data_IF_318268846849
#
_entry.id   IF_318268846849
#
_cell.length_a   1.000
_cell.length_b   1.000
_cell.length_c   1.000
_cell.angle_alpha   90.00
_cell.angle_beta   90.00
_cell.angle_gamma   90.00
#
_symmetry.space_group_name_H-M   'P 1'
#
loop_
_entity.id
_entity.type
_entity.pdbx_description
1 polymer ?
#
# COMPACT_ATOMS: atom_id res chain seq x y z
N UNK A 1 41.67 -37.18 41.94
CA UNK A 1 41.45 -37.32 41.01
C UNK A 1 40.19 -36.73 40.56
N UNK A 2 38.92 -36.89 41.99
CA UNK A 2 37.67 -36.03 41.36
C UNK A 2 37.68 -34.79 40.64
N UNK A 3 38.63 -34.11 41.13
CA UNK A 3 38.61 -32.88 40.63
C UNK A 3 38.67 -32.66 39.05
N UNK A 4 39.87 -33.41 38.50
CA UNK A 4 39.58 -33.54 36.99
C UNK A 4 38.50 -34.02 36.17
N UNK A 5 37.33 -34.44 36.36
CA UNK A 5 36.59 -35.77 36.23
C UNK A 5 35.57 -33.91 36.01
N UNK A 6 35.30 -33.58 37.10
CA UNK A 6 34.05 -32.64 36.94
C UNK A 6 34.61 -31.32 36.05
N UNK A 7 35.99 -30.65 35.91
CA UNK A 7 36.27 -29.95 34.67
C UNK A 7 36.25 -30.46 33.12
N UNK A 8 36.18 -31.67 32.77
CA UNK A 8 35.97 -32.45 31.43
C UNK A 8 34.62 -32.87 31.60
N UNK A 9 33.29 -32.61 31.88
CA UNK A 9 31.75 -32.78 31.71
C UNK A 9 31.27 -31.40 31.73
N UNK A 10 31.97 -30.21 31.97
CA UNK A 10 31.19 -28.85 31.90
C UNK A 10 31.40 -28.40 30.00
N UNK A 11 33.12 -29.21 29.85
CA UNK A 11 33.40 -28.61 28.55
C UNK A 11 32.46 -29.50 27.23
N UNK A 12 31.99 -30.59 27.60
CA UNK A 12 31.53 -31.15 26.31
C UNK A 12 29.71 -30.76 26.29
N UNK A 13 29.46 -30.33 27.86
CA UNK A 13 27.91 -29.90 27.45
C UNK A 13 27.69 -28.49 26.92
N UNK A 14 28.40 -27.30 26.44
CA UNK A 14 28.95 -26.19 25.93
C UNK A 14 28.64 -25.92 24.24
N UNK A 15 29.04 -27.02 23.78
CA UNK A 15 29.42 -27.22 22.39
C UNK A 15 27.94 -28.15 21.43
N UNK A 16 27.48 -28.83 22.27
CA UNK A 16 25.60 -28.82 21.84
C UNK A 16 24.94 -28.48 21.19
N UNK A 17 24.39 -27.63 21.96
CA UNK A 17 23.26 -26.46 21.70
C UNK A 17 22.73 -25.78 20.59
N UNK A 18 23.99 -25.62 19.67
CA UNK A 18 23.93 -25.06 18.52
C UNK A 18 23.63 -25.71 17.37
N UNK A 19 23.41 -26.84 17.18
CA UNK A 19 22.42 -27.30 16.55
C UNK A 19 21.45 -28.48 16.49
N UNK A 20 20.97 -28.40 18.00
CA UNK A 20 19.79 -28.81 18.22
C UNK A 20 17.76 -28.05 17.37
N UNK A 21 18.75 -27.12 16.92
CA UNK A 21 17.63 -26.35 16.61
C UNK A 21 17.52 -25.47 15.22
N UNK A 22 18.06 -25.92 14.30
CA UNK A 22 18.90 -25.76 12.59
C UNK A 22 18.98 -26.36 12.37
N UNK A 23 18.11 -26.80 11.07
CA UNK A 23 18.30 -27.69 10.11
C UNK A 23 19.13 -27.07 9.06
N UNK A 24 20.19 -28.09 8.51
CA UNK A 24 21.41 -27.48 8.11
C UNK A 24 21.63 -28.78 6.82
N UNK A 25 20.59 -29.58 6.29
CA UNK A 25 21.06 -30.10 5.25
C UNK A 25 20.69 -29.73 3.32
N UNK A 26 21.55 -29.99 2.71
CA UNK A 26 20.87 -29.26 1.18
C UNK A 26 19.72 -30.25 0.89
N UNK A 27 18.86 -29.28 0.48
CA UNK A 27 17.58 -29.68 -0.20
C UNK A 27 17.64 -29.32 -1.82
N UNK A 28 17.15 -30.51 -2.62
CA UNK A 28 17.00 -29.87 -4.09
C UNK A 28 15.57 -29.23 -3.98
N UNK A 29 15.25 -28.02 -4.55
CA UNK A 29 14.57 -26.55 -5.21
C UNK A 29 13.76 -26.87 -6.58
N UNK A 30 14.36 -28.32 -6.78
CA UNK A 30 13.61 -28.34 -8.46
C UNK A 30 12.22 -28.43 -8.02
N UNK A 31 11.79 -28.96 -6.87
CA UNK A 31 10.14 -28.98 -7.24
C UNK A 31 9.94 -29.81 -5.55
N UNK A 32 9.26 -28.38 -5.28
CA UNK A 32 8.41 -29.10 -3.47
C UNK A 32 8.39 -27.86 -2.71
N UNK A 33 7.64 -28.06 -1.60
CA UNK A 33 7.76 -26.97 -0.47
C UNK A 33 8.52 -27.66 0.33
N UNK A 34 9.09 -26.79 0.98
CA UNK A 34 10.14 -27.05 2.60
C UNK A 34 9.93 -25.93 3.18
N UNK A 35 8.82 -26.69 4.44
CA UNK A 35 8.91 -26.00 5.60
C UNK A 35 9.50 -26.25 6.56
N UNK A 36 10.53 -25.30 7.30
CA UNK A 36 11.95 -25.98 8.46
C UNK A 36 11.11 -25.48 9.67
N UNK A 37 10.30 -26.10 10.14
CA UNK A 37 9.71 -25.08 11.93
C UNK A 37 8.93 -23.88 11.85
N UNK A 38 8.68 -23.14 13.05
CA UNK A 38 7.72 -21.85 12.52
C UNK A 38 8.98 -21.47 13.17
N UNK A 39 10.12 -21.55 13.37
CA UNK A 39 11.30 -20.18 12.94
C UNK A 39 12.29 -20.16 11.66
N UNK A 40 11.76 -21.51 10.59
CA UNK A 40 12.35 -21.72 9.08
C UNK A 40 11.50 -21.28 8.24
N UNK A 41 12.53 -20.14 7.36
CA UNK A 41 11.07 -19.77 6.62
C UNK A 41 10.63 -20.74 5.86
N UNK A 42 9.01 -20.71 4.93
CA UNK A 42 8.79 -21.85 4.00
C UNK A 42 9.82 -21.19 2.71
N UNK A 43 9.71 -21.93 2.15
CA UNK A 43 10.42 -21.92 0.84
C UNK A 43 9.94 -22.60 -0.34
N UNK A 44 9.05 -22.10 -1.04
CA UNK A 44 8.70 -22.65 -2.08
C UNK A 44 9.40 -22.58 -3.47
N UNK A 45 9.16 -23.64 -4.13
CA UNK A 45 9.63 -23.80 -5.48
C UNK A 45 8.95 -24.65 -6.73
N UNK A 46 8.88 -24.19 -7.46
CA UNK A 46 8.33 -24.32 -8.98
C UNK A 46 8.43 -24.50 -10.39
N UNK A 47 8.31 -24.98 -11.04
CA UNK A 47 9.34 -25.27 -12.58
C UNK A 47 7.76 -24.58 -13.07
N UNK A 48 8.67 -23.79 -13.72
CA UNK A 48 7.68 -22.77 -14.85
C UNK A 48 8.25 -23.52 -16.91
N UNK A 49 7.63 -23.37 -17.53
CA UNK A 49 7.66 -23.68 -18.73
C UNK A 49 7.87 -22.17 -19.79
N UNK A 50 8.59 -21.56 -19.52
CA UNK A 50 8.69 -20.13 -20.49
C UNK A 50 8.48 -20.73 -21.93
N UNK A 51 7.90 -19.34 -22.75
CA UNK A 51 7.47 -19.59 -24.02
C UNK A 51 8.06 -20.16 -24.95
N UNK A 52 9.56 -20.35 -24.78
CA UNK A 52 10.41 -20.57 -25.91
C UNK A 52 10.87 -22.20 -25.56
N UNK A 53 10.07 -22.54 -24.52
CA UNK A 53 9.96 -24.33 -23.78
C UNK A 53 10.67 -24.43 -22.77
N UNK A 54 11.72 -23.43 -22.51
CA UNK A 54 12.36 -23.61 -21.74
C UNK A 54 12.43 -23.56 -20.20
N UNK A 55 12.72 -24.43 -19.26
CA UNK A 55 12.10 -24.73 -17.94
C UNK A 55 12.91 -23.33 -17.19
N UNK A 56 11.95 -23.03 -16.10
CA UNK A 56 12.91 -21.94 -15.45
C UNK A 56 12.31 -22.35 -13.52
N UNK A 57 12.78 -22.39 -13.10
CA UNK A 57 12.51 -22.46 -11.81
C UNK A 57 12.63 -21.16 -10.87
N UNK A 58 11.56 -21.04 -10.73
CA UNK A 58 11.40 -19.99 -9.54
C UNK A 58 10.63 -20.38 -7.97
N UNK A 59 11.89 -19.21 -7.25
CA UNK A 59 12.01 -19.97 -5.94
C UNK A 59 11.13 -18.48 -5.00
N UNK A 60 10.38 -18.98 -4.33
CA UNK A 60 9.63 -18.19 -3.35
C UNK A 60 9.67 -18.32 -2.04
N UNK A 61 10.75 -17.26 -1.33
CA UNK A 61 10.30 -17.51 0.12
C UNK A 61 9.56 -16.68 1.22
N UNK A 62 9.34 -17.38 1.85
CA UNK A 62 8.98 -16.25 2.81
C UNK A 62 9.14 -15.17 3.54
N UNK A 63 8.63 -13.74 4.07
CA UNK A 63 9.05 -13.11 4.60
C UNK A 63 9.75 -14.08 6.13
N UNK A 64 11.15 -13.70 6.39
CA UNK A 64 11.35 -14.38 8.00
C UNK A 64 10.26 -13.55 9.04
N UNK A 65 9.34 -14.68 10.08
CA UNK A 65 8.70 -14.41 11.43
C UNK A 65 9.84 -13.11 11.81
N UNK A 66 9.28 -12.07 12.49
CA UNK A 66 10.28 -10.67 12.88
C UNK A 66 10.31 -10.80 14.62
N UNK A 67 10.54 -12.35 15.07
CA UNK A 67 10.74 -12.85 16.02
C UNK A 67 12.52 -12.89 16.56
N UNK A 68 13.15 -12.49 17.16
CA UNK A 68 14.16 -12.74 17.40
C UNK A 68 13.91 -13.99 18.51
N UNK A 69 14.55 -15.13 18.86
CA UNK A 69 14.09 -15.95 19.89
C UNK A 69 14.97 -16.41 20.27
N UNK A 70 15.09 -15.26 21.79
CA UNK A 70 16.08 -15.76 22.96
C UNK A 70 16.16 -17.42 23.26
N UNK A 71 16.66 -18.05 23.23
CA UNK A 71 16.62 -19.41 23.99
C UNK A 71 17.90 -19.01 25.54
N UNK A 72 16.68 -18.74 26.72
CA UNK A 72 17.65 -18.99 27.95
C UNK A 72 17.12 -20.39 28.05
N UNK A 73 18.85 -20.89 28.73
CA UNK A 73 18.48 -22.33 29.34
C UNK A 73 19.06 -22.29 31.05
N UNK A 74 18.60 -22.10 31.74
CA UNK A 74 18.73 -22.28 33.26
C UNK A 74 18.29 -23.61 33.85
N UNK A 75 19.50 -23.53 34.38
CA UNK A 75 19.61 -25.17 35.27
C UNK A 75 19.95 -24.85 37.00
N UNK A 76 19.33 -25.50 37.29
CA UNK A 76 19.48 -25.01 39.03
C UNK A 76 19.84 -26.33 39.35
N UNK A 77 21.79 -26.34 39.65
CA UNK A 77 22.14 -27.54 40.67
C UNK A 77 22.19 -27.04 42.25
N UNK A 78 21.13 -27.68 43.25
CA UNK A 78 21.39 -27.64 44.63
C UNK A 78 22.04 -28.30 45.17
N UNK A 79 23.29 -28.25 45.43
CA UNK A 79 24.77 -29.37 46.09
C UNK A 79 24.09 -29.65 47.08
N UNK A 80 23.02 -28.78 48.09
CA UNK A 80 22.53 -29.26 49.33
C UNK A 80 21.61 -30.38 49.27
N UNK A 81 21.42 -30.75 48.16
CA UNK A 81 20.49 -32.33 47.77
C UNK A 81 20.93 -33.27 47.53
N UNK A 82 22.57 -33.34 47.32
CA UNK A 82 23.38 -34.66 47.04
C UNK A 82 23.02 -35.67 47.69
N UNK A 83 23.49 -35.18 49.16
CA UNK A 83 23.01 -36.75 49.54
C UNK A 83 21.83 -37.56 50.13
N UNK A 84 20.45 -36.95 49.64
CA UNK A 84 19.46 -37.32 49.94
C UNK A 84 18.42 -37.58 48.47
N UNK A 85 18.75 -38.20 47.41
CA UNK A 85 17.93 -37.72 45.81
C UNK A 85 17.63 -36.49 45.69
N UNK A 86 18.74 -35.83 44.86
CA UNK A 86 18.08 -34.06 44.41
C UNK A 86 17.53 -34.01 43.02
N UNK A 87 16.53 -33.72 43.26
CA UNK A 87 15.73 -33.31 41.59
C UNK A 87 16.34 -32.12 40.78
N UNK A 88 17.39 -32.58 39.75
CA UNK A 88 17.86 -31.33 38.93
C UNK A 88 16.85 -31.12 38.31
N UNK A 89 16.34 -29.65 38.32
CA UNK A 89 15.62 -29.21 37.38
C UNK A 89 16.05 -28.24 35.61
N UNK A 90 16.12 -28.85 34.67
CA UNK A 90 16.41 -27.96 33.40
C UNK A 90 15.34 -27.31 32.94
N UNK A 91 15.46 -25.93 32.89
CA UNK A 91 14.26 -25.41 31.88
C UNK A 91 14.77 -24.73 30.92
N UNK A 92 14.24 -24.72 29.92
CA UNK A 92 14.53 -23.98 28.80
C UNK A 92 13.34 -22.96 28.40
N UNK A 93 13.99 -21.79 28.71
CA UNK A 93 12.46 -21.16 28.10
C UNK A 93 12.73 -20.26 27.35
N UNK A 94 11.72 -20.23 26.08
CA UNK A 94 12.10 -19.56 25.01
C UNK A 94 11.52 -17.91 25.17
N UNK A 95 12.03 -17.04 25.09
CA UNK A 95 11.12 -15.32 25.19
C UNK A 95 11.27 -15.03 23.61
N UNK A 96 10.53 -14.45 22.86
CA UNK A 96 10.24 -14.15 21.82
C UNK A 96 10.44 -12.52 21.57
N UNK A 97 11.34 -11.81 21.73
CA UNK A 97 11.58 -10.56 21.69
C UNK A 97 11.89 -9.95 20.08
N UNK A 98 10.30 -8.85 20.00
CA UNK A 98 10.39 -8.15 18.75
C UNK A 98 11.61 -7.46 18.68
N UNK A 99 12.35 -7.39 17.62
CA UNK A 99 13.76 -6.63 16.95
C UNK A 99 13.69 -5.65 16.16
N UNK A 100 12.35 -4.83 16.12
CA UNK A 100 11.99 -3.65 16.28
C UNK A 100 11.00 -3.56 15.89
N UNK A 101 10.62 -1.85 15.72
CA UNK A 101 9.29 -1.61 15.94
C UNK A 101 9.37 -1.88 14.18
N UNK A 102 8.58 -2.92 13.54
CA UNK A 102 7.74 -2.92 12.41
C UNK A 102 6.51 -2.71 12.79
N UNK A 103 6.16 -1.55 11.77
CA UNK A 103 4.68 -1.17 11.07
C UNK A 103 4.24 -2.33 10.62
N UNK A 104 2.79 -2.21 11.01
CA UNK A 104 1.94 -3.23 10.43
C UNK A 104 2.52 -2.81 9.06
N UNK A 105 2.30 -2.00 8.46
CA UNK A 105 2.13 -1.84 6.91
C UNK A 105 3.46 -2.26 5.81
N UNK A 106 4.61 -2.45 6.97
CA UNK A 106 5.81 -3.63 6.08
C UNK A 106 5.73 -5.31 6.38
N UNK A 107 4.70 -5.72 7.35
CA UNK A 107 4.36 -6.89 7.36
C UNK A 107 3.37 -7.32 6.28
N UNK A 108 2.58 -6.20 5.96
CA UNK A 108 1.38 -6.35 5.04
C UNK A 108 2.39 -6.14 3.26
N UNK A 109 3.17 -5.81 3.13
CA UNK A 109 4.34 -5.73 2.24
C UNK A 109 4.59 -6.69 1.57
N UNK A 110 5.52 -7.64 2.80
CA UNK A 110 6.08 -8.75 2.99
C UNK A 110 5.28 -9.58 2.20
N UNK A 111 3.76 -9.76 3.14
CA UNK A 111 3.24 -10.76 2.77
C UNK A 111 2.50 -10.57 1.25
N UNK A 112 2.27 -9.46 0.57
CA UNK A 112 1.94 -9.02 -0.72
C UNK A 112 3.05 -9.41 -1.71
N UNK A 113 4.20 -8.96 -1.20
CA UNK A 113 5.55 -9.74 -2.80
C UNK A 113 5.54 -11.26 -2.42
N UNK A 114 5.08 -11.92 -1.53
CA UNK A 114 5.08 -13.64 -1.20
C UNK A 114 4.50 -14.09 -2.25
N UNK A 115 3.22 -13.31 -2.01
CA UNK A 115 1.61 -13.77 -2.69
C UNK A 115 2.33 -13.43 -4.12
N UNK A 116 2.82 -11.91 -4.82
CA UNK A 116 3.08 -12.30 -5.76
C UNK A 116 3.62 -13.21 -6.52
N UNK A 117 4.84 -13.69 -5.75
CA UNK A 117 5.62 -14.51 -6.27
C UNK A 117 4.82 -15.86 -6.52
N UNK A 118 4.21 -16.44 -5.05
CA UNK A 118 3.07 -17.51 -5.76
C UNK A 118 2.44 -17.60 -6.97
N UNK A 119 1.95 -16.21 -7.21
CA UNK A 119 1.21 -15.91 -8.57
C UNK A 119 2.33 -16.13 -9.33
N UNK A 120 3.26 -15.42 -9.55
CA UNK A 120 4.17 -15.66 -10.96
C UNK A 120 4.90 -16.93 -10.92
N UNK A 121 4.60 -17.98 -9.99
CA UNK A 121 5.36 -19.15 -9.78
C UNK A 121 4.08 -19.97 -10.62
N UNK A 122 3.00 -19.70 -9.82
CA UNK A 122 2.16 -20.58 -10.56
C UNK A 122 1.35 -20.38 -12.30
N UNK A 123 2.19 -18.85 -12.50
CA UNK A 123 1.61 -18.54 -14.03
C UNK A 123 0.34 -17.45 -13.94
N UNK A 124 -0.03 -17.36 -13.13
CA UNK A 124 -0.96 -16.49 -13.25
C UNK A 124 -0.90 -15.03 -13.58
N UNK A 125 0.63 -14.93 -13.18
CA UNK A 125 0.76 -13.91 -13.49
C UNK A 125 1.98 -13.51 -14.42
N UNK A 126 1.73 -12.86 -15.47
CA UNK A 126 3.22 -12.57 -16.52
C UNK A 126 4.46 -12.17 -16.32
N UNK A 127 5.40 -12.22 -16.79
CA UNK A 127 6.95 -11.75 -16.24
C UNK A 127 7.01 -10.35 -16.74
N UNK A 128 6.19 -9.44 -17.48
CA UNK A 128 6.14 -8.11 -17.53
C UNK A 128 5.46 -7.75 -16.22
N UNK A 129 4.28 -7.94 -15.53
CA UNK A 129 3.42 -7.51 -14.75
C UNK A 129 4.10 -8.28 -13.52
N UNK A 130 5.08 -9.31 -13.64
CA UNK A 130 5.24 -9.56 -12.05
C UNK A 130 6.51 -8.42 -11.93
N UNK A 131 7.39 -8.17 -13.05
CA UNK A 131 8.07 -6.72 -12.38
C UNK A 131 7.72 -5.74 -12.29
N UNK A 132 6.91 -5.10 -12.96
CA UNK A 132 6.06 -3.70 -13.01
C UNK A 132 5.48 -3.72 -11.26
N UNK A 133 4.82 -4.90 -10.72
CA UNK A 133 4.56 -4.77 -9.39
C UNK A 133 5.48 -4.73 -8.35
N UNK A 134 6.44 -6.06 -8.90
CA UNK A 134 7.97 -5.86 -8.16
C UNK A 134 8.22 -4.00 -7.77
N UNK A 135 8.47 -3.43 -8.90
CA UNK A 135 8.79 -2.38 -8.79
C UNK A 135 7.85 -1.29 -8.04
N UNK A 136 6.61 -1.52 -7.99
CA UNK A 136 5.71 -0.86 -7.54
C UNK A 136 5.90 -1.18 -5.59
N UNK A 137 5.88 -2.38 -5.54
CA UNK A 137 5.87 -2.77 -4.09
C UNK A 137 6.86 -1.94 -3.51
N UNK A 138 8.17 -1.98 -4.32
CA UNK A 138 10.04 -1.49 -3.78
C UNK A 138 9.51 0.19 -3.38
N UNK A 139 8.51 1.08 -4.23
CA UNK A 139 8.55 2.09 -4.79
C UNK A 139 7.42 2.45 -3.40
N UNK A 140 6.14 2.22 -3.09
CA UNK A 140 5.26 1.82 -1.75
C UNK A 140 6.30 1.65 -0.43
N UNK A 141 7.12 0.96 -0.58
CA UNK A 141 8.57 0.25 0.40
C UNK A 141 8.70 1.51 0.91
N UNK A 142 9.26 2.03 -0.24
CA UNK A 142 10.61 3.52 0.19
C UNK A 142 9.65 4.02 0.87
N UNK A 143 8.33 4.82 0.57
CA UNK A 143 7.33 5.79 0.76
C UNK A 143 6.89 5.72 2.31
N UNK A 144 6.85 4.47 3.20
CA UNK A 144 6.02 3.76 4.00
C UNK A 144 7.23 4.03 4.65
N UNK A 145 8.01 3.67 4.81
CA UNK A 145 9.77 3.68 5.14
C UNK A 145 10.16 5.27 5.12
N UNK A 146 9.98 5.79 4.59
CA UNK A 146 9.80 7.60 4.47
C UNK A 146 8.56 8.10 5.82
N UNK A 147 7.52 7.94 5.20
CA UNK A 147 6.53 8.52 5.80
C UNK A 147 6.77 7.97 7.66
N UNK A 148 7.39 6.77 7.91
CA UNK A 148 7.69 5.85 9.07
C UNK A 148 8.88 6.71 9.84
N UNK A 149 9.60 7.14 8.94
CA UNK A 149 10.50 7.76 9.84
C UNK A 149 10.61 9.38 9.83
N UNK A 150 9.73 9.77 9.19
CA UNK A 150 8.72 11.41 9.67
C UNK A 150 8.02 11.15 10.53
N UNK A 151 6.90 10.42 10.76
CA UNK A 151 6.29 10.33 11.62
C UNK A 151 6.37 10.01 13.28
N UNK A 152 7.88 9.76 13.53
CA UNK A 152 8.55 8.41 14.40
C UNK A 152 7.75 7.27 14.30
N UNK A 153 8.24 6.33 15.16
CA UNK A 153 7.57 5.00 15.20
C UNK A 153 6.80 5.59 16.50
N UNK A 154 5.14 5.88 16.14
CA UNK A 154 4.52 5.61 17.24
C UNK A 154 4.62 4.51 18.07
N UNK A 155 5.48 4.68 19.08
CA UNK A 155 6.19 3.75 20.42
C UNK A 155 4.69 3.85 20.62
N UNK A 156 3.21 2.61 20.12
CA UNK A 156 2.33 2.48 20.96
C UNK A 156 2.81 1.91 22.20
N UNK A 157 2.41 3.03 23.35
CA UNK A 157 2.78 3.03 24.53
C UNK A 157 2.68 1.34 25.41
N UNK A 158 4.06 0.66 25.51
CA UNK A 158 4.18 -0.43 25.90
C UNK A 158 3.15 -0.38 26.78
N UNK A 159 2.09 -1.05 27.09
CA UNK A 159 0.87 -0.84 28.48
C UNK A 159 1.80 -0.38 29.43
N UNK A 160 2.22 0.42 30.21
CA UNK A 160 2.83 0.28 31.22
C UNK A 160 2.02 0.11 32.54
N UNK A 161 1.99 -1.09 32.85
CA UNK A 161 1.03 -1.45 33.61
C UNK A 161 1.68 -0.82 34.99
N UNK A 162 2.05 0.14 35.08
CA UNK A 162 2.59 1.28 36.40
C UNK A 162 1.33 1.46 36.98
N UNK A 163 1.28 0.72 37.77
CA UNK A 163 0.15 0.93 39.20
C UNK A 163 0.70 2.06 39.93
N UNK A 164 0.31 3.71 38.85
CA UNK A 164 0.54 5.00 39.56
C UNK A 164 -0.93 5.30 39.96
N UNK A 165 -1.33 5.05 41.26
CA UNK A 165 -1.50 5.30 42.47
C UNK A 165 -0.97 6.76 42.88
N UNK A 166 -0.85 7.90 42.29
CA UNK A 166 -0.61 8.99 42.92
C UNK A 166 -0.21 10.17 41.79
N UNK A 167 -1.52 10.84 42.00
CA UNK A 167 -1.56 12.38 41.32
C UNK A 167 -2.70 13.21 40.85
N UNK A 168 -3.66 13.20 41.93
CA UNK A 168 -4.92 13.43 42.18
C UNK A 168 -5.35 15.16 42.06
N UNK A 169 -4.51 16.35 42.13
CA UNK A 169 -4.39 17.09 41.93
C UNK A 169 -4.22 17.96 40.62
N UNK A 170 -4.04 17.72 39.52
CA UNK A 170 -3.67 18.34 38.46
C UNK A 170 -4.44 17.58 37.40
N UNK A 171 -5.42 16.26 37.55
CA UNK A 171 -6.07 16.19 36.75
C UNK A 171 -7.62 16.62 36.06
N UNK A 172 -8.14 17.37 36.91
CA UNK A 172 -9.72 18.08 36.67
C UNK A 172 -9.34 18.97 35.20
N UNK A 173 -8.54 19.45 34.93
CA UNK A 173 -8.20 20.72 34.47
C UNK A 173 -7.78 20.02 33.13
N UNK A 174 -6.74 19.17 32.97
CA UNK A 174 -6.54 18.01 31.71
C UNK A 174 -7.48 17.41 31.12
N UNK A 175 -8.44 16.75 31.92
CA UNK A 175 -9.63 15.92 31.18
C UNK A 175 -10.76 16.96 31.11
N UNK A 176 -10.93 18.03 31.23
CA UNK A 176 -12.08 19.34 30.84
C UNK A 176 -11.59 19.33 29.25
N UNK A 177 -10.20 19.77 28.78
CA UNK A 177 -9.57 20.03 27.65
C UNK A 177 -9.20 18.77 26.77
N UNK A 178 -9.39 17.56 27.18
CA UNK A 178 -9.11 16.39 26.34
C UNK A 178 -11.03 15.98 26.26
N UNK A 179 -11.47 16.11 26.54
CA UNK A 179 -12.95 15.88 26.37
C UNK A 179 -13.74 16.79 25.56
N UNK A 180 -13.13 18.00 25.52
CA UNK A 180 -13.68 19.38 24.78
C UNK A 180 -13.55 19.48 23.38
N UNK A 181 -11.82 18.55 23.22
CA UNK A 181 -10.97 17.99 22.21
C UNK A 181 -11.96 16.68 21.25
N UNK A 182 -11.97 15.56 22.11
CA UNK A 182 -12.70 14.56 21.94
C UNK A 182 -14.21 14.88 21.33
N UNK A 183 -15.23 16.21 22.12
CA UNK A 183 -16.30 16.65 21.54
C UNK A 183 -16.01 17.18 20.40
N UNK A 184 -14.88 17.99 20.15
CA UNK A 184 -14.23 18.40 18.75
C UNK A 184 -14.52 17.19 17.62
N UNK A 185 -13.23 16.48 18.09
CA UNK A 185 -13.44 15.51 17.05
C UNK A 185 -14.98 14.33 16.65
N UNK A 186 -15.69 14.25 17.76
CA UNK A 186 -17.33 13.69 17.21
C UNK A 186 -18.20 15.09 16.35
N UNK A 187 -17.81 15.79 16.16
CA UNK A 187 -18.59 17.33 15.15
C UNK A 187 -18.03 17.03 14.34
N UNK A 188 -16.69 16.89 13.81
CA UNK A 188 -16.00 17.04 12.87
C UNK A 188 -15.94 15.90 11.99
N UNK A 189 -16.30 14.69 12.84
CA UNK A 189 -16.53 13.12 11.95
C UNK A 189 -17.97 13.11 12.33
N UNK A 190 -18.82 13.90 12.38
CA UNK A 190 -20.09 13.81 11.83
C UNK A 190 -20.36 14.59 11.05
N UNK A 191 -19.79 16.20 10.69
CA UNK A 191 -19.87 16.74 9.26
C UNK A 191 -18.61 16.11 8.08
N UNK A 192 -17.98 15.39 8.81
CA UNK A 192 -17.15 14.97 7.53
C UNK A 192 -18.19 13.41 6.99
N UNK A 193 -19.10 12.85 7.56
CA UNK A 193 -19.76 11.92 6.99
C UNK A 193 -21.05 12.28 6.54
N UNK A 194 -21.32 13.65 7.08
CA UNK A 194 -22.57 14.54 6.26
C UNK A 194 -21.91 14.79 4.69
N UNK A 195 -20.42 15.43 4.87
CA UNK A 195 -20.01 15.73 3.06
C UNK A 195 -20.24 14.41 2.61
N UNK A 196 -20.01 13.57 3.10
CA UNK A 196 -19.80 12.09 2.12
C UNK A 196 -20.64 11.68 1.42
N UNK A 197 -21.85 11.65 2.45
CA UNK A 197 -23.09 11.57 1.98
C UNK A 197 -24.02 12.53 1.03
N UNK A 198 -23.47 13.66 1.03
CA UNK A 198 -24.03 14.66 -0.18
C UNK A 198 -23.46 14.21 -1.62
N UNK A 199 -21.78 14.17 -1.36
CA UNK A 199 -20.97 13.41 -2.35
C UNK A 199 -21.99 12.37 -2.69
N UNK A 200 -22.55 11.40 -2.51
CA UNK A 200 -22.84 10.03 -2.60
C UNK A 200 -24.21 10.38 -3.53
N UNK A 201 -25.06 11.37 -2.89
CA UNK A 201 -26.00 12.16 -4.08
C UNK A 201 -25.84 12.61 -4.71
N UNK A 202 -24.92 13.67 -4.84
CA UNK A 202 -24.23 14.27 -6.35
C UNK A 202 -23.95 12.63 -7.17
N UNK A 203 -23.28 12.49 -6.90
CA UNK A 203 -22.88 11.14 -7.35
C UNK A 203 -23.79 10.42 -8.31
N UNK A 204 -25.08 10.12 -7.86
CA UNK A 204 -25.93 9.33 -8.04
C UNK A 204 -27.19 10.18 -8.67
N UNK A 205 -26.99 11.49 -8.33
CA UNK A 205 -27.85 12.28 -9.76
C UNK A 205 -26.84 12.35 -10.85
N UNK A 206 -25.52 12.34 -10.94
CA UNK A 206 -25.09 12.85 -11.91
C UNK A 206 -25.33 11.20 -12.86
N UNK A 207 -24.96 10.09 -12.47
CA UNK A 207 -25.76 8.82 -13.00
C UNK A 207 -26.97 8.92 -13.63
N UNK A 208 -27.68 9.52 -13.52
CA UNK A 208 -29.19 9.17 -13.43
C UNK A 208 -29.32 10.08 -14.64
N UNK A 209 -28.40 11.30 -14.34
CA UNK A 209 -28.52 12.27 -15.63
C UNK A 209 -28.09 11.79 -16.85
N UNK A 210 -26.57 10.85 -17.00
CA UNK A 210 -26.31 10.30 -17.83
C UNK A 210 -27.11 9.22 -18.75
N UNK A 211 -27.24 8.57 -17.66
CA UNK A 211 -28.62 7.55 -17.69
C UNK A 211 -29.97 8.16 -18.39
N UNK A 212 -29.93 9.05 -18.06
CA UNK A 212 -30.81 10.06 -19.33
C UNK A 212 -30.81 10.19 -20.50
N UNK A 213 -29.70 10.97 -20.92
CA UNK A 213 -28.75 10.92 -21.95
C UNK A 213 -28.71 10.05 -22.80
N UNK A 214 -28.19 8.45 -22.24
CA UNK A 214 -27.94 7.62 -22.91
C UNK A 214 -29.51 6.88 -23.66
N UNK A 215 -30.45 6.98 -22.61
CA UNK A 215 -31.85 6.66 -23.00
C UNK A 215 -32.13 7.10 -24.18
N UNK A 216 -32.08 8.52 -24.09
CA UNK A 216 -32.21 9.05 -25.33
C UNK A 216 -32.02 9.33 -26.63
N UNK A 217 -30.51 9.07 -26.36
CA UNK A 217 -29.73 8.54 -27.64
C UNK A 217 -30.19 7.25 -27.98
N UNK A 218 -30.38 6.21 -27.34
CA UNK A 218 -31.13 4.91 -27.78
C UNK A 218 -32.54 5.21 -28.27
N UNK A 219 -33.40 5.81 -27.69
CA UNK A 219 -34.50 5.88 -28.54
C UNK A 219 -34.63 6.61 -30.00
N UNK A 220 -33.41 7.91 -29.77
CA UNK A 220 -33.25 8.61 -31.05
C UNK A 220 -32.77 7.35 -32.29
N UNK A 221 -31.78 6.67 -31.65
CA UNK A 221 -31.37 5.36 -32.95
C UNK A 221 -32.24 4.95 -33.24
N UNK A 222 -32.79 4.21 -32.80
CA UNK A 222 -33.88 3.28 -32.75
C UNK A 222 -35.28 4.10 -33.57
N UNK A 223 -35.85 4.97 -32.88
CA UNK A 223 -36.93 6.06 -34.32
C UNK A 223 -35.90 6.10 -35.60
N UNK A 224 -34.58 6.70 -35.36
CA UNK A 224 -34.23 6.76 -37.03
C UNK A 224 -34.13 5.14 -38.01
N UNK A 225 -33.99 4.39 -37.15
CA UNK A 225 -33.48 2.73 -37.77
C UNK A 225 -34.97 2.24 -38.20
N UNK A 226 -35.91 3.07 -38.35
CA UNK A 226 -37.51 2.35 -38.58
C UNK A 226 -37.44 2.87 -40.41
N UNK A 227 -37.95 1.86 -40.78
CA UNK A 227 -38.57 2.02 -42.17
C UNK A 227 -38.97 3.23 -42.88
N UNK A 228 -40.01 3.32 -42.20
CA UNK A 228 -40.65 5.05 -41.86
C UNK A 228 -40.33 5.78 -40.68
N UNK A 229 -39.19 6.80 -40.48
CA UNK A 229 -39.57 7.42 -39.86
C UNK A 229 -40.01 8.41 -39.03
N UNK A 230 -40.30 8.36 -37.78
CA UNK A 230 -41.72 9.44 -37.46
C UNK A 230 -40.35 11.00 -37.24
N UNK A 231 -40.77 12.00 -38.18
CA UNK A 231 -40.32 12.76 -38.13
C UNK A 231 -40.20 13.82 -36.98
N UNK A 232 -41.61 13.93 -36.52
CA UNK A 232 -42.08 14.05 -35.25
C UNK A 232 -41.95 14.12 -33.66
N UNK A 233 -41.37 12.49 -33.53
CA UNK A 233 -40.71 11.70 -33.08
C UNK A 233 -39.34 12.19 -32.83
N UNK A 234 -38.75 12.45 -33.92
CA UNK A 234 -37.51 12.69 -33.68
C UNK A 234 -36.98 14.31 -33.36
N UNK A 235 -38.31 15.10 -34.09
CA UNK A 235 -37.76 16.16 -33.70
C UNK A 235 -38.07 16.53 -32.18
N UNK A 236 -39.03 16.49 -31.20
CA UNK A 236 -39.19 15.55 -30.10
C UNK A 236 -37.87 14.86 -29.13
N UNK A 237 -37.25 14.05 -29.47
CA UNK A 237 -36.05 13.94 -28.71
C UNK A 237 -35.30 14.59 -29.00
N UNK A 238 -34.95 15.29 -30.08
CA UNK A 238 -33.84 16.67 -30.58
C UNK A 238 -34.24 17.49 -29.35
N UNK A 239 -35.24 17.74 -29.69
CA UNK A 239 -35.98 19.27 -28.61
C UNK A 239 -35.36 18.71 -26.92
N UNK A 240 -35.29 17.37 -26.62
CA UNK A 240 -35.29 16.78 -25.08
C UNK A 240 -33.98 16.98 -25.38
N UNK A 241 -32.88 16.73 -25.97
CA UNK A 241 -31.17 16.70 -25.87
C UNK A 241 -30.68 18.03 -25.20
N UNK A 242 -30.83 19.28 -25.73
CA UNK A 242 -30.61 20.09 -24.23
C UNK A 242 -30.48 20.45 -23.61
N UNK A 243 -31.70 20.07 -22.98
CA UNK A 243 -32.68 19.79 -21.45
C UNK A 243 -31.39 18.72 -20.99
N UNK A 244 -31.49 17.34 -21.24
CA UNK A 244 -30.78 16.26 -20.77
C UNK A 244 -29.37 16.69 -20.40
N UNK A 245 -28.66 17.30 -21.47
CA UNK A 245 -27.04 17.84 -21.25
C UNK A 245 -26.84 18.66 -20.82
N UNK A 246 -27.97 19.76 -20.05
CA UNK A 246 -27.41 20.62 -19.08
C UNK A 246 -27.99 19.76 -17.94
N UNK A 247 -28.77 18.97 -17.66
CA UNK A 247 -29.22 18.76 -16.38
C UNK A 247 -27.54 17.41 -15.88
N UNK A 248 -26.84 17.22 -16.99
CA UNK A 248 -25.74 16.34 -16.56
C UNK A 248 -24.47 17.51 -16.23
N UNK A 249 -24.71 18.50 -17.06
CA UNK A 249 -23.82 19.59 -16.86
C UNK A 249 -23.76 20.19 -15.12
N UNK A 250 -24.87 20.78 -14.72
CA UNK A 250 -25.91 20.92 -13.51
C UNK A 250 -25.03 20.09 -12.73
N UNK A 251 -25.14 18.43 -12.47
CA UNK A 251 -25.02 17.36 -12.05
C UNK A 251 -23.50 17.47 -11.84
N UNK A 252 -22.85 17.57 -12.52
CA UNK A 252 -21.40 17.93 -12.72
C UNK A 252 -20.62 18.78 -11.73
N UNK A 253 -21.42 19.75 -11.77
CA UNK A 253 -20.94 21.00 -10.96
C UNK A 253 -21.23 20.85 -9.49
N UNK A 254 -22.08 19.96 -9.48
CA UNK A 254 -22.77 20.00 -7.97
C UNK A 254 -22.44 18.48 -7.38
N UNK A 255 -21.44 17.72 -8.08
CA UNK A 255 -20.70 16.88 -7.42
C UNK A 255 -18.88 17.64 -7.31
N UNK A 256 -19.01 17.97 -8.37
CA UNK A 256 -16.98 19.37 -7.64
C UNK A 256 -17.56 19.73 -6.37
N UNK A 257 -18.64 20.55 -6.55
CA UNK A 257 -19.35 21.62 -5.03
C UNK A 257 -18.78 20.66 -3.82
N UNK A 258 -20.07 19.37 -3.80
CA UNK A 258 -19.71 18.39 -2.92
C UNK A 258 -18.56 17.84 -2.28
N UNK A 259 -17.50 17.31 -3.63
CA UNK A 259 -16.35 17.02 -2.98
C UNK A 259 -15.25 17.95 -2.55
N UNK A 260 -15.39 19.57 -2.81
CA UNK A 260 -14.46 20.59 -2.41
C UNK A 260 -15.21 20.68 -1.36
N UNK A 261 -16.28 20.19 -0.42
CA UNK A 261 -17.23 20.61 1.19
C UNK A 261 -17.01 19.16 1.63
N UNK A 262 -16.88 18.28 0.99
CA UNK A 262 -16.21 16.54 1.93
C UNK A 262 -14.40 17.17 2.23
N UNK A 263 -13.76 17.57 1.12
CA UNK A 263 -12.54 17.95 1.49
C UNK A 263 -12.17 19.11 2.80
N UNK A 264 -13.22 20.06 2.35
CA UNK A 264 -12.94 20.83 3.94
C UNK A 264 -13.30 20.07 5.12
N UNK A 265 -14.77 19.41 5.05
CA UNK A 265 -14.77 18.64 6.15
C UNK A 265 -13.81 17.94 6.80
N UNK A 266 -12.64 16.88 5.77
CA UNK A 266 -11.50 16.02 6.37
C UNK A 266 -10.67 17.00 6.59
N UNK A 267 -10.33 18.11 5.86
CA UNK A 267 -9.31 19.32 7.00
C UNK A 267 -9.85 19.44 8.47
N UNK A 268 -10.90 19.89 8.16
CA UNK A 268 -11.22 20.01 9.46
C UNK A 268 -11.50 18.50 10.91
N UNK A 269 -11.70 17.78 10.73
CA UNK A 269 -11.60 16.54 11.13
C UNK A 269 -10.08 16.30 11.40
N UNK A 270 -9.24 16.87 10.55
CA UNK A 270 -7.63 16.88 10.41
C UNK A 270 -7.10 17.33 11.60
N UNK A 271 -7.57 18.46 11.58
CA UNK A 271 -7.48 19.87 12.60
C UNK A 271 -8.23 19.50 13.88
N UNK A 272 -9.29 18.73 14.31
CA UNK A 272 -9.83 18.53 15.12
C UNK A 272 -8.81 17.58 16.08
N UNK A 273 -8.54 16.54 15.32
CA UNK A 273 -7.52 15.37 15.72
C UNK A 273 -6.28 15.39 15.99
N UNK A 274 -5.50 16.82 15.16
CA UNK A 274 -4.30 17.56 15.93
C UNK A 274 -4.90 18.14 17.25
N UNK A 275 -5.60 18.38 17.43
CA UNK A 275 -5.63 19.42 18.90
C UNK A 275 -6.58 18.31 19.96
N UNK A 276 -6.98 17.30 19.74
CA UNK A 276 -6.94 16.53 20.46
C UNK A 276 -5.60 15.84 21.03
N UNK A 277 -4.63 15.22 20.45
CA UNK A 277 -3.48 14.94 20.11
C UNK A 277 -2.51 15.86 20.93
N UNK A 278 -2.56 16.82 20.82
CA UNK A 278 -2.15 18.28 21.91
C UNK A 278 -2.56 18.56 22.96
N UNK A 279 -3.85 18.26 23.07
CA UNK A 279 -4.42 18.18 24.34
C UNK A 279 -3.89 17.35 25.53
N UNK A 280 -3.91 15.69 24.70
CA UNK A 280 -3.53 14.80 25.61
C UNK A 280 -2.11 14.88 25.73
N UNK A 281 -1.45 15.15 25.30
CA UNK A 281 0.47 15.73 24.96
C UNK A 281 0.45 16.84 26.35
N UNK A 282 -0.87 18.08 26.59
CA UNK A 282 -0.15 18.87 27.64
C UNK A 282 -0.41 17.84 29.02
N UNK A 283 -1.82 16.99 29.01
CA UNK A 283 -2.19 16.02 29.97
C UNK A 283 -0.87 15.29 30.61
N UNK A 284 0.08 14.84 29.58
CA UNK A 284 1.07 13.64 30.12
C UNK A 284 2.11 14.97 30.54
N UNK A 285 2.59 16.22 29.99
CA UNK A 285 3.85 16.98 30.52
C UNK A 285 2.92 17.38 31.76
N UNK A 286 1.60 17.39 32.29
CA UNK A 286 1.39 17.88 33.19
C UNK A 286 1.87 17.77 34.50
N UNK A 287 1.73 15.93 34.17
CA UNK A 287 1.74 14.92 34.94
C UNK A 287 3.01 14.53 35.28
N UNK A 288 4.16 14.98 34.82
CA UNK A 288 5.21 14.64 34.59
C UNK A 288 6.16 16.05 35.39
N UNK A 289 5.56 16.82 36.28
CA UNK A 289 6.48 17.68 36.84
C UNK A 289 7.80 18.08 36.45
N UNK A 290 7.84 18.93 35.16
CA UNK A 290 9.16 19.34 34.87
C UNK A 290 9.21 20.61 33.24
N UNK A 291 9.19 21.69 33.45
CA UNK A 291 9.48 22.77 32.84
C UNK A 291 9.86 22.91 31.24
N UNK A 292 10.82 21.66 31.17
CA UNK A 292 11.66 21.22 30.18
C UNK A 292 10.96 20.78 29.31
N UNK A 293 9.52 20.25 28.87
CA UNK A 293 8.94 19.28 27.82
C UNK A 293 7.56 20.08 27.05
N UNK A 294 7.58 21.64 27.31
CA UNK A 294 6.84 22.15 27.14
C UNK A 294 7.06 22.96 25.59
N UNK A 295 8.81 23.43 25.85
CA UNK A 295 9.11 23.54 24.53
C UNK A 295 9.23 22.72 23.38
N UNK A 296 9.74 21.60 24.19
CA UNK A 296 9.52 19.77 22.59
C UNK A 296 8.46 20.13 22.21
N UNK A 297 6.90 19.81 22.94
CA UNK A 297 5.80 20.21 22.86
C UNK A 297 5.30 20.97 21.72
N UNK A 298 5.69 22.66 21.64
CA UNK A 298 5.52 23.49 21.06
C UNK A 298 5.98 23.66 19.63
N UNK A 299 7.62 22.69 19.26
CA UNK A 299 8.37 22.41 18.59
C UNK A 299 7.60 21.16 17.41
N UNK A 300 6.94 20.00 18.34
CA UNK A 300 6.36 18.84 17.69
C UNK A 300 5.04 20.00 16.90
N UNK A 301 4.47 20.75 17.54
CA UNK A 301 3.30 20.72 16.19
C UNK A 301 3.96 21.44 15.20
N UNK A 302 4.89 22.52 14.63
CA UNK A 302 5.47 23.48 13.93
C UNK A 302 5.85 22.13 12.96
N UNK A 303 6.46 20.88 13.66
CA UNK A 303 7.16 20.03 13.15
C UNK A 303 5.60 19.25 12.08
N UNK A 304 4.84 18.78 12.91
CA UNK A 304 3.65 17.91 12.02
C UNK A 304 3.07 18.59 11.02
N UNK A 305 3.08 20.15 10.91
CA UNK A 305 2.53 20.63 9.54
C UNK A 305 3.41 20.42 8.09
N UNK A 306 5.29 20.49 8.64
CA UNK A 306 6.19 20.01 7.97
C UNK A 306 6.51 18.58 7.32
N UNK A 307 5.83 17.66 8.61
CA UNK A 307 5.77 16.45 8.52
C UNK A 307 4.58 16.33 7.45
N UNK A 308 3.36 16.54 7.63
CA UNK A 308 2.25 16.44 6.65
C UNK A 308 2.34 17.20 5.12
N UNK A 309 2.83 18.15 5.03
CA UNK A 309 3.56 18.38 3.85
C UNK A 309 4.66 17.19 2.77
N UNK A 310 5.69 16.63 4.50
CA UNK A 310 6.40 16.05 3.22
C UNK A 310 5.73 14.60 3.22
N UNK A 311 4.86 13.84 3.88
CA UNK A 311 4.05 12.48 3.50
C UNK A 311 3.53 13.11 2.28
N UNK A 312 2.96 14.36 2.06
CA UNK A 312 1.80 14.03 0.91
C UNK A 312 2.62 14.40 -0.52
N UNK A 313 3.89 15.06 -0.05
CA UNK A 313 4.98 14.91 -1.54
C UNK A 313 5.93 14.27 -1.60
N UNK A 314 5.98 13.14 -0.72
CA UNK A 314 6.16 11.56 -0.98
C UNK A 314 5.09 10.80 -1.67
N UNK A 315 3.92 10.69 -1.22
CA UNK A 315 2.81 9.95 -2.15
C UNK A 315 2.10 10.48 -3.18
N UNK A 316 2.50 11.97 -3.57
CA UNK A 316 2.47 12.65 -4.77
C UNK A 316 3.77 12.07 -5.63
N UNK A 317 4.64 11.61 -5.69
CA UNK A 317 6.19 11.46 -6.31
C UNK A 317 5.36 9.85 -6.54
N UNK A 318 5.15 8.62 -5.38
CA UNK A 318 4.81 7.77 -5.52
C UNK A 318 4.13 7.74 -6.68
N UNK A 319 3.05 8.12 -6.72
CA UNK A 319 1.79 7.92 -7.60
C UNK A 319 2.20 8.43 -9.36
N UNK A 320 2.88 9.64 -9.19
CA UNK A 320 3.30 10.22 -10.50
C UNK A 320 4.77 9.19 -11.23
N UNK A 321 5.59 8.50 -10.09
CA UNK A 321 6.59 6.90 -10.55
C UNK A 321 5.36 6.08 -11.39
N UNK A 322 4.09 5.73 -10.69
CA UNK A 322 3.13 4.48 -11.18
C UNK A 322 2.27 4.69 -12.25
N UNK A 323 2.18 6.39 -12.51
CA UNK A 323 1.58 6.68 -14.08
C UNK A 323 2.64 6.47 -15.04
N UNK A 324 3.72 7.03 -14.58
CA UNK A 324 5.49 7.03 -15.83
C UNK A 324 5.55 5.64 -16.28
N UNK A 325 5.49 5.05 -14.84
CA UNK A 325 6.16 3.08 -15.42
C UNK A 325 4.87 2.59 -16.28
N UNK A 326 3.35 2.75 -15.59
CA UNK A 326 2.14 2.44 -16.78
C UNK A 326 2.18 2.68 -18.11
N UNK A 327 2.78 3.84 -18.30
CA UNK A 327 2.80 5.04 -19.76
C UNK A 327 4.32 3.82 -20.00
N UNK A 328 4.88 4.10 -19.94
CA UNK A 328 6.17 3.51 -20.75
C UNK A 328 5.90 2.01 -21.21
N UNK A 329 5.03 1.25 -20.04
CA UNK A 329 4.97 0.22 -20.36
C UNK A 329 4.21 0.19 -21.58
N UNK A 330 2.52 0.26 -21.63
CA UNK A 330 2.11 1.09 -23.37
C UNK A 330 2.81 1.23 -23.94
N UNK A 331 3.67 2.49 -23.89
CA UNK A 331 4.11 2.64 -25.26
C UNK A 331 5.39 1.81 -25.59
N UNK A 332 5.68 0.62 -24.40
CA UNK A 332 6.88 -0.22 -25.28
C UNK A 332 5.73 -1.73 -26.13
N UNK A 333 4.43 -1.83 -25.45
CA UNK A 333 4.00 -2.88 -25.76
C UNK A 333 3.40 -1.90 -27.45
N UNK A 334 2.96 -0.60 -27.10
CA UNK A 334 2.98 -0.17 -28.74
C UNK A 334 3.83 -0.39 -29.76
N UNK A 335 4.69 0.26 -29.09
CA UNK A 335 6.43 0.22 -30.15
C UNK A 335 6.58 -1.60 -30.93
N UNK A 336 6.28 -2.11 -30.40
CA UNK A 336 6.84 -3.61 -30.59
C UNK A 336 5.98 -4.02 -31.56
N UNK A 337 6.52 -4.53 -32.76
CA UNK A 337 6.11 -4.77 -34.12
C UNK A 337 5.31 -5.86 -33.50
N UNK A 338 4.02 -5.85 -34.32
CA UNK A 338 3.49 -6.78 -34.21
C UNK A 338 3.84 -7.87 -35.22
N UNK A 339 3.92 -9.26 -34.83
CA UNK A 339 4.30 -10.09 -35.91
C UNK A 339 3.09 -10.01 -36.82
N UNK A 340 3.82 -9.73 -38.34
CA UNK A 340 2.84 -10.15 -39.61
C UNK A 340 1.53 -10.91 -39.96
N UNK A 341 1.85 -11.86 -38.85
CA UNK A 341 1.28 -13.27 -38.67
C UNK A 341 -0.57 -13.10 -37.71
N UNK A 342 0.11 -11.86 -37.14
CA UNK A 342 -1.75 -11.85 -36.13
C UNK A 342 -2.68 -10.63 -37.22
N UNK A 343 -2.45 -10.16 -38.22
CA UNK A 343 -4.02 -9.22 -38.41
C UNK A 343 -4.21 -10.01 -39.50
N UNK A 344 -3.74 -11.12 -40.19
CA UNK A 344 -5.03 -11.75 -40.77
C UNK A 344 -6.41 -12.23 -39.93
N UNK A 345 -7.40 -11.72 -40.53
CA UNK A 345 -8.70 -11.91 -40.45
C UNK A 345 -9.00 -13.67 -39.95
N UNK A 346 -9.35 -13.85 -38.37
CA UNK A 346 -9.72 -14.92 -38.35
C UNK A 346 -11.21 -14.99 -39.04
N UNK A 347 -11.07 -14.91 -40.41
CA UNK A 347 -12.30 -16.00 -40.86
C UNK A 347 -11.52 -17.63 -41.88
N UNK A 348 -11.60 -18.74 -40.93
CA UNK A 348 -11.75 -19.93 -41.83
C UNK A 348 -11.20 -21.28 -40.99
N UNK A 349 -12.11 -21.96 -40.73
CA UNK A 349 -11.71 -23.04 -40.48
C UNK A 349 -10.82 -23.47 -39.38
N UNK A 350 -11.74 -23.81 -38.28
CA UNK A 350 -10.92 -25.32 -37.05
C UNK A 350 -12.34 -26.23 -37.22
N UNK A 351 -11.95 -27.60 -37.43
CA UNK A 351 -12.64 -28.96 -37.06
C UNK A 351 -13.20 -29.01 -35.42
N UNK A 352 -14.18 -29.40 -35.58
CA UNK A 352 -14.66 -29.76 -34.51
C UNK A 352 -14.57 -30.52 -33.53
N UNK A 353 -14.16 -30.39 -32.30
CA UNK A 353 -13.84 -30.86 -31.18
C UNK A 353 -14.98 -30.77 -29.97
N UNK A 354 -16.01 -31.65 -29.79
CA UNK A 354 -17.01 -31.22 -28.25
C UNK A 354 -16.62 -31.11 -26.76
N UNK A 355 -16.36 -29.45 -26.24
CA UNK A 355 -16.72 -29.67 -25.04
C UNK A 355 -17.62 -27.60 -24.92
N UNK A 356 -18.50 -27.77 -23.73
CA UNK A 356 -19.18 -26.94 -23.46
C UNK A 356 -18.62 -25.73 -22.43
N UNK A 357 -17.67 -25.21 -23.02
CA UNK A 357 -17.28 -23.42 -22.12
C UNK A 357 -16.89 -22.43 -22.80
N UNK A 358 -17.53 -22.45 -24.73
CA UNK A 358 -16.77 -21.38 -25.27
C UNK A 358 -17.68 -20.10 -26.10
N UNK A 359 -18.38 -19.78 -25.39
CA UNK A 359 -19.24 -18.86 -25.72
C UNK A 359 -19.18 -17.62 -25.18
N UNK A 360 -18.30 -16.59 -24.33
CA UNK A 360 -18.61 -15.45 -24.17
C UNK A 360 -17.55 -14.24 -25.21
N UNK A 361 -17.26 -14.60 -26.49
CA UNK A 361 -16.42 -13.13 -26.40
C UNK A 361 -17.72 -12.50 -27.68
N UNK A 362 -17.61 -11.17 -26.89
CA UNK A 362 -18.09 -9.87 -27.11
C UNK A 362 -17.89 -9.45 -28.60
N UNK A 363 -18.09 -9.53 -29.40
CA UNK A 363 -18.05 -8.99 -31.00
C UNK A 363 -18.76 -7.57 -30.56
N UNK A 364 -17.46 -6.75 -30.35
CA UNK A 364 -18.18 -4.81 -29.90
C UNK A 364 -18.47 -4.67 -31.07
N UNK A 365 -19.57 -4.31 -31.02
CA UNK A 365 -20.59 -3.28 -32.54
C UNK A 365 -19.90 -1.94 -32.34
N UNK A 366 -19.69 -1.79 -33.43
CA UNK A 366 -18.88 -0.65 -34.00
C UNK A 366 -19.01 0.99 -33.49
N UNK A 367 -19.70 1.10 -32.76
CA UNK A 367 -20.25 2.31 -31.61
C UNK A 367 -19.16 1.93 -30.02
N UNK A 368 -18.75 0.40 -29.96
CA UNK A 368 -18.14 0.18 -28.67
C UNK A 368 -16.54 0.83 -29.49
N UNK A 369 -16.01 0.51 -30.43
CA UNK A 369 -14.83 0.84 -31.33
C UNK A 369 -14.37 2.53 -31.12
N UNK A 370 -15.59 3.03 -31.74
CA UNK A 370 -15.16 4.78 -31.59
C UNK A 370 -14.95 4.98 -29.52
N UNK A 371 -15.37 4.27 -28.83
CA UNK A 371 -15.35 4.74 -27.28
C UNK A 371 -14.00 4.59 -26.84
N UNK A 372 -13.82 3.15 -27.23
CA UNK A 372 -12.14 2.35 -26.93
C UNK A 372 -10.73 3.52 -27.98
N UNK A 373 -11.17 3.81 -28.90
CA UNK A 373 -10.48 4.30 -29.77
C UNK A 373 -10.44 5.55 -29.09
N UNK A 374 -10.93 6.36 -28.29
CA UNK A 374 -10.82 7.68 -27.97
C UNK A 374 -10.01 7.99 -26.14
N UNK A 375 -10.72 6.47 -25.67
CA UNK A 375 -10.36 6.70 -24.44
C UNK A 375 -8.86 6.34 -24.83
N UNK A 376 -8.33 5.83 -25.70
CA UNK A 376 -6.96 4.93 -26.07
C UNK A 376 -6.25 6.40 -26.16
N UNK A 377 -6.78 7.16 -27.08
CA UNK A 377 -6.13 8.70 -27.70
C UNK A 377 -6.20 10.03 -26.46
N UNK A 378 -6.96 9.64 -25.74
CA UNK A 378 -6.96 10.41 -24.33
C UNK A 378 -5.75 9.93 -23.44
N UNK A 379 -5.35 8.70 -23.29
CA UNK A 379 -5.05 8.04 -22.13
C UNK A 379 -2.64 8.14 -22.97
N UNK A 380 -3.22 8.48 -24.42
CA UNK A 380 -2.54 8.73 -25.22
C UNK A 380 -1.61 10.19 -24.84
N UNK A 381 -2.41 10.93 -25.02
CA UNK A 381 -2.22 12.55 -24.68
C UNK A 381 -1.76 12.84 -23.65
N UNK A 382 -2.73 11.92 -22.60
CA UNK A 382 -2.27 12.02 -21.03
C UNK A 382 -0.94 11.55 -20.48
N UNK A 383 -0.26 10.55 -21.13
CA UNK A 383 1.25 9.23 -21.00
C UNK A 383 2.23 10.95 -21.59
N UNK A 384 1.78 11.61 -22.81
CA UNK A 384 2.87 12.18 -23.65
C UNK A 384 3.24 13.06 -23.01
N UNK A 385 1.88 13.87 -21.67
CA UNK A 385 2.21 15.24 -21.55
C UNK A 385 2.71 15.07 -20.52
N UNK A 386 2.87 13.54 -19.74
CA UNK A 386 3.20 13.73 -18.14
C UNK A 386 4.85 13.21 -18.70
N UNK A 387 5.31 12.82 -20.09
CA UNK A 387 6.70 12.20 -20.47
C UNK A 387 7.47 13.36 -20.39
N UNK A 388 6.36 15.02 -21.08
CA UNK A 388 7.03 15.93 -21.41
C UNK A 388 7.08 16.57 -20.32
N UNK A 389 6.19 16.60 -19.66
CA UNK A 389 6.73 17.37 -17.85
C UNK A 389 8.02 16.91 -17.35
N UNK A 390 7.87 15.38 -16.99
CA UNK A 390 8.98 14.74 -16.69
C UNK A 390 10.18 15.18 -17.28
N UNK A 391 10.24 15.08 -18.26
CA UNK A 391 11.52 15.62 -19.17
C UNK A 391 12.03 17.48 -18.82
N UNK A 392 10.98 18.28 -18.91
CA UNK A 392 11.08 19.44 -18.27
C UNK A 392 11.64 19.57 -17.15
N UNK A 393 10.75 18.89 -15.61
CA UNK A 393 11.83 19.18 -14.63
C UNK A 393 12.73 18.23 -14.79
N UNK A 394 13.42 17.16 -14.96
CA UNK A 394 15.01 16.38 -15.21
C UNK A 394 15.89 17.62 -15.65
N UNK A 395 15.68 18.59 -16.69
CA UNK A 395 15.91 19.99 -17.29
C UNK A 395 16.53 20.59 -16.30
N UNK A 396 15.08 21.16 -15.69
CA UNK A 396 15.07 21.87 -14.30
C UNK A 396 16.56 21.43 -12.74
N UNK A 397 15.89 20.08 -12.90
CA UNK A 397 16.98 19.80 -11.45
C UNK A 397 18.91 19.55 -12.46
N UNK A 398 18.79 19.36 -13.31
CA UNK A 398 19.70 19.34 -13.86
C UNK A 398 20.78 20.65 -14.26
N UNK A 399 20.14 21.77 -14.87
CA UNK A 399 20.40 23.22 -14.22
C UNK A 399 20.83 23.69 -12.97
N UNK A 400 19.78 23.45 -12.32
CA UNK A 400 20.47 23.61 -10.89
C UNK A 400 21.48 22.84 -9.57
N UNK A 401 21.60 21.69 -10.35
CA UNK A 401 22.36 20.77 -10.18
C UNK A 401 24.14 21.68 -10.46
N UNK A 402 23.82 22.46 -11.81
CA UNK A 402 25.04 22.99 -12.49
C UNK A 402 25.24 24.09 -11.89
N UNK A 403 24.45 25.04 -11.38
CA UNK A 403 24.39 26.01 -10.50
C UNK A 403 25.12 26.59 -9.16
N UNK A 404 24.61 25.18 -8.42
CA UNK A 404 25.08 24.88 -7.34
C UNK A 404 26.55 24.50 -7.41
N UNK A 405 26.93 23.58 -8.46
CA UNK A 405 28.17 23.48 -8.46
C UNK A 405 29.31 24.93 -9.28
N UNK A 406 28.66 25.60 -9.90
CA UNK A 406 29.43 26.78 -9.79
C UNK A 406 29.52 27.12 -8.74
N UNK A 407 28.21 27.88 -7.93
CA UNK A 407 28.90 28.40 -6.71
C UNK A 407 29.52 28.25 -5.15
N UNK A 408 29.58 26.52 -5.68
CA UNK A 408 30.98 26.45 -4.62
C UNK A 408 32.39 26.02 -5.57
N UNK A 409 32.50 26.39 -6.92
CA UNK A 409 33.94 26.50 -7.25
C UNK A 409 34.45 28.10 -6.78
N UNK A 410 33.26 28.86 -6.82
CA UNK A 410 33.72 30.62 -6.74
C UNK A 410 33.64 30.63 -5.04
N UNK A 411 33.63 29.62 -4.48
CA UNK A 411 33.60 29.56 -2.83
C UNK A 411 35.14 29.13 -2.01
N UNK A 412 35.63 28.53 -2.77
CA UNK A 412 37.12 27.98 -2.66
C UNK A 412 37.88 29.56 -1.78
N UNK A 413 38.18 29.35 -0.59
CA UNK A 413 39.36 30.36 -0.05
C UNK A 413 40.26 29.89 -0.70
N UNK A 414 40.89 31.56 -0.93
CA UNK A 414 41.99 32.14 -1.21
C UNK A 414 43.13 31.69 -0.16
#
# INVERSE_FOLDING_TARGET
MARLLVTAGVALAGGGCAHLTTYNKPVDLRSGSLAIDVKQRVVFSQQTIGREGATSTVVCAEPSPDALTVLGASGALSISALEKGGNVGASLAETGAFVGLRTQSIQLLRDAMYRLCEGYAGGAISPPDYAAMQRRYQSTMMGLIAIEQLTRPVVAGQALLTNAASAQAGASAGDAAVDKAEAGVKSASDSSLAAKSETDKATARLEKAKGDVASLSKQLAMEKAKPKPDEAAIKSLVDQQPAADKEVRDAELALVDARRREAAADENLGRARAQLRDAQTRVVTSASGGGALAAVAQSTAASADSLTTGVTAIVEEINRSYTKDTCITLMVELARPQPAAAVAPAVAVAPALPSPMAQVRPSLAPENQVAVNNAFKQTLETCTAILAEAASDAKRKSDQAEEERKRRVDKKPS
#
